data_IF_050036691572
#
_entry.id   IF_050036691572
#
_cell.length_a   1.000
_cell.length_b   1.000
_cell.length_c   1.000
_cell.angle_alpha   90.00
_cell.angle_beta   90.00
_cell.angle_gamma   90.00
#
_symmetry.space_group_name_H-M   'P 1'
#
loop_
_entity.id
_entity.type
_entity.pdbx_description
1 polymer ?
#
# COMPACT_ATOMS: atom_id res chain seq x y z
N UNK A 1 -1.92 -2.67 -2.02
CA UNK A 1 -0.50 -3.45 -2.35
C UNK A 1 -0.69 -4.14 -1.07
N UNK A 2 -1.08 -3.70 0.36
CA UNK A 2 -1.11 -4.01 1.18
C UNK A 2 -2.02 -5.23 1.60
N UNK A 3 -3.26 -5.19 0.65
CA UNK A 3 -4.59 -5.81 0.66
C UNK A 3 -3.96 -7.39 0.13
N UNK A 4 -2.88 -7.05 -0.77
CA UNK A 4 -2.62 -7.85 -2.16
C UNK A 4 -1.44 -8.74 -1.28
N UNK A 5 -0.64 -8.04 -0.75
CA UNK A 5 0.40 -9.37 0.15
C UNK A 5 -0.09 -9.97 0.99
N UNK A 6 -1.36 -9.41 2.15
CA UNK A 6 -2.12 -10.18 2.78
C UNK A 6 -2.75 -11.25 2.36
N UNK A 7 -3.81 -11.37 1.11
CA UNK A 7 -4.43 -12.30 0.46
C UNK A 7 -3.34 -13.32 0.05
N UNK A 8 -1.66 -13.20 -0.58
CA UNK A 8 -1.03 -13.83 -0.95
C UNK A 8 0.17 -14.73 0.28
N UNK A 9 -0.67 -14.66 1.13
CA UNK A 9 0.19 -15.50 2.45
C UNK A 9 -0.01 -17.13 2.07
N UNK A 10 0.71 -18.33 2.44
CA UNK A 10 0.71 -19.42 1.98
C UNK A 10 0.04 -20.00 0.96
N UNK A 11 -0.85 -20.83 1.09
CA UNK A 11 -1.77 -20.77 0.09
C UNK A 11 -3.35 -20.23 -0.31
N UNK A 12 -3.14 -18.59 -0.21
CA UNK A 12 -4.55 -18.13 0.70
C UNK A 12 -5.05 -17.53 2.11
N UNK A 13 -5.21 -16.37 1.63
CA UNK A 13 -5.67 -16.40 2.95
C UNK A 13 -6.57 -15.03 2.90
N UNK A 14 -7.26 -14.55 3.66
CA UNK A 14 -7.97 -13.86 4.07
C UNK A 14 -8.28 -12.17 4.77
N UNK A 15 -7.90 -11.32 4.62
CA UNK A 15 -7.72 -10.21 4.43
C UNK A 15 -8.97 -9.71 5.42
N UNK A 16 -8.90 -9.61 6.79
CA UNK A 16 -10.34 -8.85 7.31
C UNK A 16 -10.66 -7.48 8.00
N UNK A 17 -9.07 -7.03 8.25
CA UNK A 17 -9.78 -5.21 8.77
C UNK A 17 -8.35 -4.14 8.47
N UNK A 18 -8.43 -3.42 7.81
CA UNK A 18 -7.05 -2.52 7.83
C UNK A 18 -6.84 -1.49 8.48
N UNK A 19 -5.40 -1.02 8.83
CA UNK A 19 -5.55 0.47 9.67
C UNK A 19 -4.51 1.21 8.29
N UNK A 20 -4.82 2.55 8.85
CA UNK A 20 -3.34 3.74 8.02
C UNK A 20 -3.43 4.68 8.80
N UNK A 21 -2.06 4.97 8.63
CA UNK A 21 -1.18 5.77 9.78
C UNK A 21 -0.10 7.23 8.62
N UNK A 22 -0.26 8.23 9.08
CA UNK A 22 0.51 9.31 8.87
C UNK A 22 1.61 9.66 9.70
N UNK A 23 2.55 10.09 8.91
CA UNK A 23 2.88 10.90 9.82
C UNK A 23 3.96 12.04 8.27
N UNK A 24 4.15 13.13 9.08
CA UNK A 24 3.65 14.25 8.13
C UNK A 24 4.64 15.90 8.59
N UNK A 25 4.77 17.09 7.94
CA UNK A 25 5.00 18.07 8.58
C UNK A 25 4.04 18.69 9.25
N UNK A 26 3.98 20.34 9.91
CA UNK A 26 3.39 19.98 10.77
C UNK A 26 2.25 20.74 9.94
N UNK A 27 1.22 20.84 10.36
CA UNK A 27 -0.12 21.49 9.55
C UNK A 27 -0.50 22.56 9.72
N UNK A 28 -0.02 23.45 10.47
CA UNK A 28 -0.03 24.83 10.24
C UNK A 28 -2.14 25.42 9.87
N UNK A 29 -2.99 24.68 10.47
CA UNK A 29 -4.12 24.85 10.42
C UNK A 29 -4.11 26.70 10.61
N UNK A 30 -4.95 27.34 9.07
CA UNK A 30 -5.24 28.71 9.24
C UNK A 30 -5.47 29.56 10.60
N UNK A 31 -6.88 28.48 10.78
CA UNK A 31 -7.76 29.40 12.13
C UNK A 31 -7.03 28.87 13.29
N UNK A 32 -6.10 28.00 13.38
CA UNK A 32 -5.41 27.40 14.80
C UNK A 32 -3.94 27.10 14.86
N UNK A 33 -2.65 27.80 14.55
CA UNK A 33 -1.83 27.75 14.61
C UNK A 33 -1.50 27.78 15.45
N UNK A 34 -0.36 26.72 15.73
CA UNK A 34 0.01 26.18 17.24
C UNK A 34 0.96 26.90 17.45
N UNK A 35 2.17 27.62 18.75
CA UNK A 35 2.94 28.27 19.14
C UNK A 35 4.33 27.74 18.79
N UNK A 36 4.23 26.33 18.39
CA UNK A 36 5.83 25.28 18.25
C UNK A 36 5.46 25.43 16.31
N UNK A 37 4.75 25.42 15.86
CA UNK A 37 4.61 25.19 14.29
C UNK A 37 5.26 26.58 13.91
N UNK A 38 6.38 26.16 13.78
CA UNK A 38 7.17 27.49 13.16
C UNK A 38 7.10 27.18 11.27
N UNK A 39 7.08 28.14 10.74
CA UNK A 39 6.89 27.85 9.21
C UNK A 39 8.53 28.34 8.83
N UNK A 40 8.89 26.74 7.92
CA UNK A 40 10.34 26.75 7.65
C UNK A 40 10.05 26.65 6.13
N UNK A 41 8.87 26.72 5.37
CA UNK A 41 8.51 26.84 3.96
C UNK A 41 8.48 25.08 3.56
N UNK A 42 7.88 24.57 2.70
CA UNK A 42 7.92 23.18 1.87
C UNK A 42 8.14 23.69 0.38
N UNK A 43 8.69 22.14 0.13
CA UNK A 43 9.15 22.16 -1.33
C UNK A 43 7.95 22.47 -2.13
N UNK A 44 7.84 23.32 -3.21
CA UNK A 44 7.14 23.68 -4.15
C UNK A 44 6.21 22.57 -4.97
N UNK A 45 6.91 21.38 -5.19
CA UNK A 45 6.30 20.51 -5.88
C UNK A 45 5.64 19.17 -4.84
N UNK A 46 5.32 19.56 -3.57
CA UNK A 46 4.92 18.81 -2.57
C UNK A 46 3.69 19.60 -1.92
N UNK A 47 2.55 19.03 -2.03
CA UNK A 47 1.42 19.64 -1.48
C UNK A 47 1.28 19.69 -0.15
N UNK A 48 0.86 20.56 1.15
CA UNK A 48 1.12 20.95 2.01
C UNK A 48 0.74 19.47 3.00
N UNK A 49 1.38 19.76 4.08
CA UNK A 49 0.73 18.81 5.50
C UNK A 49 -0.60 18.99 5.23
N UNK A 50 -1.42 20.00 5.33
CA UNK A 50 -2.90 19.75 5.59
C UNK A 50 -3.37 19.51 4.58
N UNK A 51 -3.26 20.09 3.43
CA UNK A 51 -4.11 19.41 2.16
C UNK A 51 -3.75 17.71 2.24
N UNK A 52 -2.36 16.96 2.44
CA UNK A 52 -2.59 15.57 2.27
C UNK A 52 -3.21 15.10 3.68
N UNK A 53 -3.13 15.43 4.43
CA UNK A 53 -4.25 14.83 5.65
C UNK A 53 -5.46 15.00 5.37
N UNK A 54 -6.21 15.91 4.75
CA UNK A 54 -7.40 16.06 4.23
C UNK A 54 -8.03 14.89 3.04
N UNK A 55 -6.87 14.67 2.45
CA UNK A 55 -7.41 13.87 1.16
C UNK A 55 -6.82 12.46 1.26
N UNK A 56 -5.66 12.07 1.74
CA UNK A 56 -5.33 10.73 1.82
C UNK A 56 -6.26 10.01 2.80
N UNK A 57 -6.47 9.99 3.96
CA UNK A 57 -7.37 9.08 4.38
C UNK A 57 -8.63 8.91 3.82
N UNK A 58 -9.37 9.82 2.90
CA UNK A 58 -10.44 9.62 2.17
C UNK A 58 -9.98 8.40 1.24
N UNK A 59 -8.92 8.52 0.60
CA UNK A 59 -8.17 7.94 -0.55
C UNK A 59 -7.87 6.37 0.10
N UNK A 60 -7.72 6.33 1.65
CA UNK A 60 -7.66 5.31 1.67
C UNK A 60 -8.67 4.35 2.61
N UNK A 61 -9.47 5.29 2.70
CA UNK A 61 -11.25 4.50 3.06
C UNK A 61 -11.74 4.16 2.16
N UNK A 62 -11.95 4.89 0.66
CA UNK A 62 -12.59 4.24 -0.14
C UNK A 62 -12.24 3.03 -0.96
N UNK A 63 -11.17 3.06 -0.95
CA UNK A 63 -10.67 1.75 -1.83
C UNK A 63 -10.83 0.87 -0.69
N UNK A 64 -10.80 0.30 1.00
CA UNK A 64 -11.38 0.06 1.65
C UNK A 64 -12.44 -0.67 1.50
N UNK A 65 -13.53 0.52 1.53
CA UNK A 65 -14.85 0.33 1.43
C UNK A 65 -15.25 -0.56 0.03
N UNK A 66 -14.67 -0.22 -1.00
CA UNK A 66 -15.05 -0.90 -2.12
C UNK A 66 -14.51 -2.30 -2.62
N UNK A 67 -13.51 -2.79 -1.89
CA UNK A 67 -13.13 -3.62 -1.70
C UNK A 67 -13.55 -4.50 -0.56
N UNK A 68 -14.73 -4.18 0.37
CA UNK A 68 -15.50 -4.67 1.12
C UNK A 68 -14.17 -5.50 2.24
N UNK A 69 -13.40 -3.93 3.30
CA UNK A 69 -13.01 -4.55 4.49
C UNK A 69 -12.91 -3.25 5.12
N UNK A 70 -13.16 -2.81 6.45
CA UNK A 70 -13.05 -1.69 7.02
C UNK A 70 -11.40 -1.87 7.53
N UNK A 71 -11.41 -0.02 7.38
CA UNK A 71 -10.46 0.45 7.96
C UNK A 71 -10.77 1.04 9.42
N UNK A 72 -10.56 0.14 10.51
CA UNK A 72 -10.76 0.18 11.43
C UNK A 72 -9.62 1.34 12.61
N UNK A 73 -8.82 1.50 12.31
CA UNK A 73 -8.10 2.36 12.84
C UNK A 73 -6.26 3.26 12.35
N UNK A 74 -6.17 3.53 12.55
CA UNK A 74 -4.57 5.16 12.69
C UNK A 74 -4.54 5.64 13.39
N UNK A 75 -3.30 6.61 12.65
CA UNK A 75 -2.48 7.61 13.74
C UNK A 75 -2.51 8.53 12.40
N UNK A 76 -2.38 9.51 12.98
CA UNK A 76 -1.83 10.78 12.92
C UNK A 76 -0.76 11.21 13.62
N UNK A 77 0.20 11.47 13.02
CA UNK A 77 1.81 12.07 13.77
C UNK A 77 2.56 13.40 12.62
N UNK A 78 2.82 14.42 13.67
CA UNK A 78 3.31 15.81 12.71
C UNK A 78 4.98 15.83 13.43
N UNK A 79 5.48 16.08 12.58
CA UNK A 79 7.47 16.77 13.08
C UNK A 79 7.75 17.36 12.36
N UNK A 80 8.05 18.54 12.57
CA UNK A 80 8.81 19.42 12.03
C UNK A 80 9.42 20.55 13.41
N UNK A 81 11.15 20.67 12.92
CA UNK A 81 11.78 20.98 14.00
C UNK A 81 13.38 21.20 13.17
N UNK A 82 14.22 22.56 13.91
CA UNK A 82 15.19 22.82 13.81
C UNK A 82 15.97 22.16 14.65
N UNK A 83 17.11 20.88 13.89
CA UNK A 83 17.83 19.88 14.66
C UNK A 83 19.48 20.84 14.60
N UNK A 84 19.90 21.88 15.56
CA UNK A 84 21.17 22.18 15.29
C UNK A 84 20.87 23.15 13.54
N UNK A 85 21.59 23.11 12.83
CA UNK A 85 21.42 23.84 11.64
C UNK A 85 21.04 23.12 10.36
N UNK A 86 20.39 22.41 10.78
CA UNK A 86 19.30 21.55 9.73
C UNK A 86 17.48 21.40 10.41
N UNK A 87 16.62 22.01 9.37
CA UNK A 87 15.25 21.77 9.52
C UNK A 87 15.01 19.97 9.46
N UNK A 88 14.44 19.79 9.58
CA UNK A 88 13.92 17.94 9.56
C UNK A 88 12.20 18.03 10.25
N UNK A 89 11.51 17.85 8.80
CA UNK A 89 10.18 17.62 8.80
C UNK A 89 9.92 16.63 8.21
N UNK A 90 8.53 16.11 7.90
CA UNK A 90 8.42 14.90 6.89
C UNK A 90 7.67 15.73 5.74
N UNK A 91 7.87 16.54 5.23
CA UNK A 91 7.16 17.24 3.36
C UNK A 91 7.04 16.11 2.64
N UNK A 92 8.09 15.25 2.64
CA UNK A 92 7.78 14.03 1.94
C UNK A 92 6.39 12.96 2.84
N UNK A 93 5.52 12.75 2.74
CA UNK A 93 5.05 12.17 4.10
C UNK A 93 5.34 10.45 4.25
N UNK A 94 4.94 10.18 5.02
CA UNK A 94 5.28 8.70 5.27
C UNK A 94 3.80 8.41 5.59
N UNK A 95 2.99 7.47 4.84
CA UNK A 95 2.07 6.48 4.76
C UNK A 95 2.11 5.00 5.24
N UNK A 96 1.73 4.57 6.43
CA UNK A 96 1.81 3.32 6.95
C UNK A 96 0.57 2.76 6.82
N UNK A 97 0.53 1.44 5.64
CA UNK A 97 -0.75 0.85 5.16
C UNK A 97 -0.75 -0.50 6.09
N UNK A 98 -1.43 -1.19 6.62
CA UNK A 98 -1.22 -2.40 6.93
C UNK A 98 -2.53 -3.10 7.23
N UNK A 99 -2.56 -4.27 7.86
CA UNK A 99 -4.00 -4.27 8.05
C UNK A 99 -4.21 -6.53 8.74
N UNK A 100 -4.40 -7.33 9.06
CA UNK A 100 -5.09 -8.48 9.97
C UNK A 100 -5.59 -9.04 8.71
N UNK A 101 -5.79 -10.47 9.06
CA UNK A 101 -6.14 -11.39 8.17
C UNK A 101 -6.66 -12.59 8.96
N UNK A 102 -6.78 -13.95 8.02
CA UNK A 102 -6.79 -14.92 8.90
C UNK A 102 -6.34 -16.15 7.56
N UNK A 103 -5.45 -17.13 7.83
CA UNK A 103 -5.22 -17.55 7.31
C UNK A 103 -5.06 -19.39 7.84
N UNK A 104 -6.24 -20.56 7.01
CA UNK A 104 -5.85 -21.58 7.75
C UNK A 104 -4.74 -22.27 8.18
N UNK A 105 -4.69 -22.93 9.56
CA UNK A 105 -3.37 -23.58 10.10
C UNK A 105 -2.84 -24.62 8.84
N UNK A 106 -3.40 -25.27 8.17
CA UNK A 106 -3.21 -26.40 7.52
C UNK A 106 -2.74 -25.79 5.81
N UNK A 107 -2.73 -23.87 5.86
CA UNK A 107 -2.64 -23.50 4.54
C UNK A 107 -1.42 -22.43 4.51
N UNK A 108 -0.60 -22.27 5.89
CA UNK A 108 0.54 -21.68 6.00
C UNK A 108 1.56 -21.27 5.38
N UNK A 109 1.41 -22.79 4.56
CA UNK A 109 3.28 -23.35 3.80
C UNK A 109 2.65 -23.37 2.93
N UNK A 110 3.26 -22.94 1.74
CA UNK A 110 3.55 -23.02 0.45
C UNK A 110 3.75 -24.22 0.23
N UNK A 111 3.29 -25.10 -0.82
CA UNK A 111 3.59 -26.49 -1.40
C UNK A 111 4.55 -26.86 -2.26
N UNK A 112 5.49 -27.45 -2.69
CA UNK A 112 6.33 -27.34 -3.81
C UNK A 112 5.15 -28.28 -5.03
N UNK A 113 5.36 -27.47 -6.14
CA UNK A 113 4.97 -27.39 -7.59
C UNK A 113 6.04 -27.76 -8.47
N UNK A 114 5.53 -28.28 -9.90
CA UNK A 114 6.44 -29.11 -10.48
C UNK A 114 5.62 -28.77 -11.89
N UNK A 115 6.77 -29.73 -12.56
CA UNK A 115 5.99 -29.97 -14.26
C UNK A 115 4.85 -30.85 -14.20
N UNK A 116 3.64 -30.30 -15.12
CA UNK A 116 2.09 -30.46 -15.04
C UNK A 116 1.47 -29.42 -14.28
N UNK A 117 1.90 -28.93 -13.42
CA UNK A 117 1.21 -27.69 -12.13
C UNK A 117 1.06 -26.33 -13.55
N UNK A 118 -0.50 -25.73 -13.18
CA UNK A 118 -0.22 -24.81 -13.88
C UNK A 118 -0.30 -23.33 -13.00
N UNK A 119 0.21 -22.27 -13.92
CA UNK A 119 0.46 -21.11 -13.24
C UNK A 119 -0.89 -20.29 -13.80
N UNK A 120 -1.41 -19.66 -13.20
CA UNK A 120 -2.72 -18.99 -12.93
C UNK A 120 -2.42 -17.51 -12.30
N UNK A 121 -2.47 -16.49 -13.52
CA UNK A 121 -2.75 -15.57 -13.31
C UNK A 121 -3.45 -14.55 -13.04
N UNK A 122 -4.05 -14.20 -11.88
CA UNK A 122 -5.61 -13.75 -11.04
C UNK A 122 -5.06 -12.12 -11.62
N UNK A 123 -5.91 -11.32 -11.97
CA UNK A 123 -6.16 -9.66 -11.79
C UNK A 123 -6.85 -9.12 -12.95
N UNK A 124 -6.53 -8.01 -13.17
CA UNK A 124 -7.06 -7.18 -14.62
C UNK A 124 -5.98 -6.65 -15.89
N UNK A 125 -6.07 -5.94 -16.61
CA UNK A 125 -4.74 -5.51 -17.37
C UNK A 125 -3.35 -4.77 -16.71
N UNK A 126 -2.29 -5.31 -17.41
CA UNK A 126 -1.31 -4.87 -17.03
C UNK A 126 -1.20 -3.52 -17.01
N UNK A 127 -0.80 -2.54 -16.48
CA UNK A 127 -0.61 -1.13 -16.46
C UNK A 127 1.15 -0.89 -16.11
N UNK A 128 1.57 0.10 -17.54
CA UNK A 128 2.68 0.42 -17.50
C UNK A 128 3.46 1.25 -16.12
N UNK A 129 4.20 0.71 -14.85
CA UNK A 129 4.49 1.39 -14.20
C UNK A 129 6.07 1.56 -14.09
N UNK A 130 6.50 2.78 -14.05
CA UNK A 130 8.50 2.72 -14.28
C UNK A 130 8.75 1.95 -13.65
N UNK A 131 10.47 1.53 -14.31
CA UNK A 131 11.53 0.81 -14.14
C UNK A 131 11.83 0.48 -12.61
N UNK A 132 11.57 1.98 -12.20
CA UNK A 132 11.70 1.33 -10.67
C UNK A 132 10.63 1.22 -9.66
N UNK A 133 9.27 0.55 -10.22
CA UNK A 133 8.37 0.21 -9.56
C UNK A 133 8.04 1.28 -7.94
N UNK A 134 7.46 0.19 -7.41
CA UNK A 134 7.70 0.77 -5.61
C UNK A 134 9.10 1.55 -5.20
N UNK A 135 10.05 1.00 -5.27
CA UNK A 135 11.49 1.22 -5.11
C UNK A 135 11.38 2.89 -5.26
N UNK A 136 10.90 3.58 -6.31
CA UNK A 136 11.21 5.02 -6.32
C UNK A 136 10.02 5.93 -5.28
N UNK A 137 9.66 4.99 -4.45
CA UNK A 137 8.87 5.75 -3.59
C UNK A 137 9.64 5.35 -1.86
N UNK A 138 10.41 4.85 -1.99
CA UNK A 138 12.05 4.92 -0.98
C UNK A 138 13.07 5.89 -1.83
N UNK A 139 13.07 6.14 -2.85
CA UNK A 139 14.10 7.08 -3.15
C UNK A 139 14.64 8.57 -3.03
N UNK A 140 15.21 8.90 -2.69
CA UNK A 140 15.48 10.74 -2.23
C UNK A 140 14.93 11.73 -3.27
N UNK A 141 13.61 12.44 -2.95
CA UNK A 141 13.27 13.19 -4.00
C UNK A 141 14.04 14.25 -4.16
N UNK A 142 14.16 14.17 -5.90
CA UNK A 142 14.87 14.98 -6.42
C UNK A 142 14.46 15.78 -7.55
N UNK A 143 14.98 16.90 -8.57
CA UNK A 143 13.86 17.02 -9.39
C UNK A 143 13.70 16.27 -10.72
N UNK A 144 14.82 15.45 -11.08
CA UNK A 144 15.05 14.65 -11.34
C UNK A 144 14.02 13.51 -11.43
N UNK A 145 13.62 13.09 -10.93
CA UNK A 145 12.42 11.87 -10.10
C UNK A 145 11.30 12.35 -10.39
N UNK A 146 10.69 13.75 -10.83
CA UNK A 146 9.49 14.11 -11.40
C UNK A 146 8.61 12.97 -12.31
N UNK A 147 9.88 12.68 -13.34
CA UNK A 147 8.89 11.65 -14.35
C UNK A 147 8.79 10.45 -13.81
N UNK A 148 9.65 9.99 -13.17
CA UNK A 148 9.68 8.25 -12.22
C UNK A 148 8.67 8.50 -11.21
N UNK A 149 8.47 9.50 -10.80
CA UNK A 149 7.23 9.84 -9.66
C UNK A 149 6.16 9.32 -10.27
N UNK A 150 5.99 9.98 -11.14
CA UNK A 150 4.66 9.78 -12.00
C UNK A 150 4.53 8.58 -12.74
N UNK A 151 5.50 8.11 -12.67
CA UNK A 151 5.53 6.49 -13.72
C UNK A 151 5.32 5.71 -13.01
N UNK A 152 5.75 5.77 -11.54
CA UNK A 152 5.54 5.05 -10.59
C UNK A 152 3.87 5.04 -9.83
N UNK A 153 3.49 5.90 -9.75
CA UNK A 153 1.66 5.55 -9.12
C UNK A 153 1.25 4.61 -9.69
N UNK A 154 0.87 3.57 -9.18
CA UNK A 154 -0.47 2.30 -9.06
C UNK A 154 -1.76 3.04 -9.11
N UNK A 155 -1.84 2.71 -10.45
CA UNK A 155 -3.59 2.67 -10.27
C UNK A 155 -4.39 1.17 -9.80
N UNK A 156 -4.91 2.28 -8.84
CA UNK A 156 -6.52 1.18 -8.10
C UNK A 156 -7.59 0.96 -8.83
N UNK A 157 -7.59 -0.83 -8.76
CA UNK A 157 -8.64 -1.16 -9.20
C UNK A 157 -9.06 -2.32 -7.75
N UNK A 158 -10.08 -1.42 -7.00
CA UNK A 158 -10.40 -2.25 -5.89
C UNK A 158 -11.52 -3.22 -6.16
N UNK A 159 -12.59 -3.17 -7.19
CA UNK A 159 -13.33 -3.81 -7.66
C UNK A 159 -12.61 -5.31 -8.06
N UNK A 160 -11.35 -5.31 -8.94
CA UNK A 160 -10.71 -6.07 -9.58
C UNK A 160 -9.94 -7.43 -8.03
N UNK A 161 -9.17 -6.21 -7.64
CA UNK A 161 -8.98 -7.08 -6.12
C UNK A 161 -9.94 -7.64 -5.69
N UNK A 162 -10.72 -7.19 -5.12
CA UNK A 162 -12.24 -8.25 -4.52
C UNK A 162 -12.46 -9.36 -5.52
N UNK A 163 -12.56 -9.08 -6.64
CA UNK A 163 -13.05 -10.51 -7.49
C UNK A 163 -11.63 -11.41 -7.32
N UNK A 164 -10.70 -10.70 -7.36
CA UNK A 164 -9.60 -11.71 -7.36
C UNK A 164 -9.38 -12.59 -5.73
N UNK A 165 -9.83 -11.85 -4.46
CA UNK A 165 -10.25 -12.21 -3.21
C UNK A 165 -11.07 -13.29 -3.39
N UNK A 166 -12.23 -13.29 -3.86
CA UNK A 166 -13.27 -14.26 -3.88
C UNK A 166 -13.07 -15.39 -4.41
N UNK A 167 -11.67 -15.34 -5.60
CA UNK A 167 -11.62 -16.71 -6.37
C UNK A 167 -10.64 -17.11 -4.81
N UNK A 168 -9.68 -16.77 -4.08
CA UNK A 168 -8.95 -17.23 -2.98
C UNK A 168 -9.73 -17.26 -2.62
N UNK A 169 -11.10 -16.93 -1.74
CA UNK A 169 -11.99 -17.48 -0.11
C UNK A 169 -12.37 -18.71 -1.51
N UNK A 170 -12.97 -18.60 -2.62
CA UNK A 170 -13.47 -20.24 -2.58
C UNK A 170 -12.45 -21.46 -2.39
N UNK A 171 -11.42 -21.22 -3.16
CA UNK A 171 -10.75 -22.17 -3.07
C UNK A 171 -10.17 -22.46 -1.41
N UNK A 172 -9.79 -21.12 -0.97
CA UNK A 172 -9.41 -21.33 0.80
C UNK A 172 -10.77 -22.33 1.75
N UNK A 173 -11.57 -21.94 1.21
CA UNK A 173 -12.86 -22.57 1.49
C UNK A 173 -12.95 -24.55 1.58
N UNK A 174 -12.42 -24.71 0.22
CA UNK A 174 -12.32 -25.97 0.01
C UNK A 174 -11.60 -26.82 0.69
N UNK A 175 -10.63 -25.88 2.15
CA UNK A 175 -9.88 -26.72 3.23
C UNK A 175 -8.60 -27.35 2.68
N UNK A 176 -9.19 -29.08 2.38
CA UNK A 176 -7.30 -30.42 2.44
C UNK A 176 -7.68 -29.89 1.04
N UNK A 177 -8.68 -29.91 -0.02
CA UNK A 177 -9.03 -29.98 -1.17
C UNK A 177 -8.50 -28.46 -2.11
N UNK A 178 -8.43 -27.17 -1.11
CA UNK A 178 -8.16 -26.68 -2.11
C UNK A 178 -6.39 -26.01 -3.08
N UNK A 179 -7.15 -26.02 -4.30
CA UNK A 179 -6.09 -26.01 -5.27
C UNK A 179 -4.89 -25.60 -5.18
N UNK A 180 -4.82 -24.27 -4.73
CA UNK A 180 -3.72 -23.24 -4.88
C UNK A 180 -2.64 -24.29 -4.13
N UNK A 181 -1.71 -24.62 -4.78
CA UNK A 181 -0.09 -24.74 -4.02
C UNK A 181 0.57 -23.88 -3.28
N UNK A 182 0.94 -23.08 -4.27
CA UNK A 182 1.48 -21.87 -3.63
C UNK A 182 0.75 -20.19 -4.61
N UNK A 183 0.72 -19.15 -3.59
CA UNK A 183 0.70 -17.84 -4.18
C UNK A 183 1.41 -17.18 -3.72
N UNK A 184 1.69 -15.70 -5.21
CA UNK A 184 2.43 -14.89 -4.96
C UNK A 184 1.13 -13.76 -5.38
N UNK A 185 1.84 -12.50 -4.82
CA UNK A 185 1.62 -11.22 -5.32
C UNK A 185 2.55 -10.39 -6.59
N UNK A 186 1.70 -10.15 -7.50
CA UNK A 186 2.88 -9.17 -8.71
C UNK A 186 3.11 -7.82 -8.47
N UNK A 187 4.36 -7.88 -8.15
CA UNK A 187 4.49 -6.45 -7.25
C UNK A 187 5.42 -5.58 -8.29
N UNK A 188 6.44 -4.74 -7.84
CA UNK A 188 7.62 -4.53 -8.75
C UNK A 188 8.67 -5.22 -9.02
N UNK A 189 9.03 -5.18 -10.11
CA UNK A 189 9.70 -6.77 -11.61
C UNK A 189 8.76 -7.34 -12.70
N UNK A 190 6.97 -7.15 -12.01
CA UNK A 190 6.14 -8.15 -12.51
C UNK A 190 6.14 -9.30 -12.56
N UNK A 191 5.28 -9.96 -13.64
CA UNK A 191 5.86 -11.39 -13.55
C UNK A 191 7.16 -11.79 -13.73
N UNK A 192 7.93 -11.38 -14.29
CA UNK A 192 9.42 -11.98 -14.23
C UNK A 192 9.98 -11.82 -12.88
N UNK A 193 9.54 -11.29 -11.89
CA UNK A 193 10.07 -11.57 -10.52
C UNK A 193 9.41 -12.27 -9.42
N UNK A 194 7.72 -12.15 -10.04
CA UNK A 194 6.84 -13.15 -9.40
C UNK A 194 7.07 -14.91 -9.54
N UNK A 195 7.27 -15.10 -10.74
CA UNK A 195 7.88 -16.37 -11.18
C UNK A 195 9.17 -17.14 -10.68
#
# INVERSE_FOLDING_TARGET
GEIRDEAAVGRGARPKAGVTGFSLSNLRIPSQILPWEIDYGHPSRISSALEIILEAPIGAASFNNEFGRPNIAGYLRTFESRIGEVVRGYHKPIMVAGGFGNVRSDQVNKRKFGAGDFIVLLGGPSMLIGLGGGGASSSVGSEKSKELDFSSVQRSNPEMQRRCQEVIDCCWQMGKRNPILSIHDVGAGGLSNAV
#
